data_IF_005443555326
#
_entry.id   IF_005443555326
#
_cell.length_a   1.000
_cell.length_b   1.000
_cell.length_c   1.000
_cell.angle_alpha   90.00
_cell.angle_beta   90.00
_cell.angle_gamma   90.00
#
_symmetry.space_group_name_H-M   'P 1'
#
loop_
_entity.id
_entity.type
_entity.pdbx_description
1 polymer ?
2 non-polymer ?
#
# COMPACT_ATOMS: atom_id res chain seq x y z
N UNK A 1 18.07 -7.71 19.93
CA UNK A 1 16.87 -8.35 19.40
C UNK A 1 15.98 -7.31 18.69
N UNK A 2 16.19 -7.18 17.39
CA UNK A 2 15.41 -6.26 16.56
C UNK A 2 14.15 -6.91 15.99
N UNK A 3 13.87 -8.16 16.33
CA UNK A 3 12.67 -8.83 15.86
C UNK A 3 11.40 -8.24 16.47
N UNK A 4 11.51 -7.59 17.63
CA UNK A 4 10.34 -6.94 18.22
C UNK A 4 9.91 -5.73 17.40
N UNK A 5 10.87 -4.97 16.88
CA UNK A 5 10.55 -3.86 15.99
C UNK A 5 9.89 -4.36 14.72
N UNK A 6 10.41 -5.45 14.15
CA UNK A 6 9.78 -6.04 12.97
C UNK A 6 8.37 -6.48 13.29
N UNK A 7 8.17 -7.10 14.45
CA UNK A 7 6.83 -7.51 14.86
C UNK A 7 5.90 -6.31 14.97
N UNK A 8 6.38 -5.21 15.54
CA UNK A 8 5.52 -4.05 15.74
C UNK A 8 5.16 -3.40 14.41
N UNK A 9 6.13 -3.30 13.49
CA UNK A 9 5.83 -2.73 12.17
C UNK A 9 4.88 -3.63 11.41
N UNK A 10 5.10 -4.95 11.48
CA UNK A 10 4.19 -5.91 10.87
C UNK A 10 2.78 -5.73 11.40
N UNK A 11 2.64 -5.63 12.73
CA UNK A 11 1.32 -5.49 13.34
C UNK A 11 0.68 -4.14 13.03
N UNK A 12 1.49 -3.08 12.96
CA UNK A 12 0.96 -1.76 12.66
C UNK A 12 0.43 -1.70 11.24
N UNK A 13 1.21 -2.19 10.28
CA UNK A 13 0.73 -2.26 8.90
C UNK A 13 -0.49 -3.16 8.79
N UNK A 14 -0.47 -4.30 9.49
CA UNK A 14 -1.60 -5.23 9.44
C UNK A 14 -2.87 -4.57 9.95
N UNK A 15 -2.81 -3.91 11.11
CA UNK A 15 -4.01 -3.33 11.70
C UNK A 15 -4.49 -2.11 10.92
N UNK A 16 -3.55 -1.29 10.43
CA UNK A 16 -3.91 -0.17 9.57
C UNK A 16 -4.66 -0.65 8.33
N UNK A 17 -4.16 -1.71 7.69
CA UNK A 17 -4.82 -2.20 6.49
C UNK A 17 -6.11 -2.94 6.80
N UNK A 18 -6.20 -3.59 7.97
CA UNK A 18 -7.49 -4.17 8.37
C UNK A 18 -8.53 -3.07 8.52
N UNK A 19 -8.18 -1.97 9.17
CA UNK A 19 -9.13 -0.87 9.29
C UNK A 19 -9.48 -0.29 7.92
N UNK A 20 -8.47 -0.12 7.06
CA UNK A 20 -8.69 0.43 5.73
C UNK A 20 -9.65 -0.43 4.92
N UNK A 21 -9.48 -1.74 4.94
CA UNK A 21 -10.32 -2.63 4.15
C UNK A 21 -11.61 -3.03 4.85
N UNK A 22 -11.74 -2.75 6.14
CA UNK A 22 -13.00 -3.00 6.83
C UNK A 22 -13.95 -1.82 6.63
N UNK A 23 -13.43 -0.58 6.65
CA UNK A 23 -14.32 0.56 6.52
C UNK A 23 -14.96 0.65 5.14
N UNK A 24 -14.46 -0.08 4.14
CA UNK A 24 -14.96 0.09 2.78
C UNK A 24 -16.40 -0.39 2.62
N UNK A 25 -16.74 -1.66 2.86
CA UNK A 25 -18.12 -2.09 2.56
C UNK A 25 -19.15 -1.58 3.56
N UNK A 26 -18.75 -1.29 4.79
CA UNK A 26 -19.71 -0.98 5.84
C UNK A 26 -20.36 0.39 5.62
N UNK A 27 -19.55 1.41 5.32
CA UNK A 27 -20.03 2.79 5.43
C UNK A 27 -21.16 3.13 4.46
N UNK A 28 -21.05 2.82 3.14
CA UNK A 28 -22.17 3.01 2.23
C UNK A 28 -23.40 2.37 2.89
N UNK A 29 -23.23 1.16 3.44
CA UNK A 29 -24.36 0.51 4.14
C UNK A 29 -24.78 1.29 5.38
N UNK A 30 -23.83 1.74 6.21
CA UNK A 30 -24.15 2.52 7.43
C UNK A 30 -24.75 3.88 7.05
N UNK A 31 -24.17 4.54 6.04
CA UNK A 31 -24.66 5.87 5.59
C UNK A 31 -26.06 5.68 5.02
N UNK A 32 -26.29 4.59 4.30
CA UNK A 32 -27.64 4.30 3.76
C UNK A 32 -28.53 3.79 4.91
N UNK A 114 -19.00 10.69 -1.49
CA UNK A 114 -18.47 9.35 -1.22
C UNK A 114 -17.06 9.21 -1.81
N UNK A 115 -16.86 9.67 -3.03
CA UNK A 115 -15.53 9.65 -3.61
C UNK A 115 -14.55 10.51 -2.84
N UNK A 116 -15.01 11.67 -2.36
CA UNK A 116 -14.15 12.52 -1.53
C UNK A 116 -13.75 11.82 -0.25
N UNK A 117 -14.71 11.13 0.40
CA UNK A 117 -14.39 10.40 1.62
C UNK A 117 -13.38 9.29 1.33
N UNK A 118 -13.57 8.56 0.22
CA UNK A 118 -12.66 7.47 -0.10
C UNK A 118 -11.26 8.00 -0.40
N UNK A 119 -11.15 9.13 -1.10
CA UNK A 119 -9.86 9.67 -1.49
C UNK A 119 -9.23 10.57 -0.44
N UNK A 120 -9.95 10.89 0.64
CA UNK A 120 -9.42 11.80 1.65
C UNK A 120 -8.21 11.22 2.36
N UNK A 121 -8.25 9.93 2.68
CA UNK A 121 -7.12 9.29 3.36
C UNK A 121 -5.87 9.40 2.51
N UNK A 122 -5.97 9.03 1.23
CA UNK A 122 -4.81 9.07 0.35
C UNK A 122 -4.34 10.50 0.09
N UNK A 123 -5.27 11.46 -0.04
CA UNK A 123 -4.89 12.84 -0.29
C UNK A 123 -4.17 13.43 0.92
N UNK A 124 -4.70 13.20 2.12
CA UNK A 124 -4.07 13.72 3.33
C UNK A 124 -2.71 13.06 3.54
N UNK A 125 -2.61 11.75 3.30
CA UNK A 125 -1.32 11.08 3.41
C UNK A 125 -0.32 11.63 2.40
N UNK A 126 -0.79 11.89 1.18
CA UNK A 126 0.06 12.47 0.14
C UNK A 126 0.57 13.84 0.55
N UNK A 127 -0.29 14.64 1.18
CA UNK A 127 0.11 15.98 1.59
C UNK A 127 1.09 15.92 2.76
N UNK A 128 0.86 15.03 3.71
CA UNK A 128 1.65 15.00 4.94
C UNK A 128 2.87 14.09 4.87
N UNK A 129 3.08 13.38 3.76
CA UNK A 129 4.30 12.58 3.64
C UNK A 129 5.58 13.40 3.73
N UNK A 130 5.73 14.52 3.00
CA UNK A 130 6.96 15.32 3.16
C UNK A 130 7.16 15.86 4.56
N UNK A 131 6.07 16.26 5.23
CA UNK A 131 6.21 16.80 6.58
C UNK A 131 6.70 15.74 7.56
N UNK A 132 6.18 14.51 7.44
CA UNK A 132 6.67 13.42 8.28
C UNK A 132 8.11 13.08 7.92
N UNK A 133 8.45 13.14 6.63
CA UNK A 133 9.83 12.92 6.23
C UNK A 133 10.79 13.90 6.85
N UNK A 134 10.37 15.16 6.98
CA UNK A 134 11.20 16.15 7.67
C UNK A 134 11.17 15.98 9.18
N UNK A 135 10.00 15.65 9.75
CA UNK A 135 9.86 15.57 11.20
C UNK A 135 10.63 14.40 11.80
N UNK A 136 10.64 13.25 11.12
CA UNK A 136 11.43 12.13 11.61
C UNK A 136 12.91 12.45 11.64
N UNK A 137 13.36 13.42 10.85
CA UNK A 137 14.76 13.84 10.90
C UNK A 137 15.02 14.81 12.04
N UNK A 138 13.96 15.38 12.62
CA UNK A 138 14.14 16.32 13.73
C UNK A 138 13.97 15.63 15.07
N UNK A 139 13.00 14.73 15.20
CA UNK A 139 12.68 14.14 16.50
C UNK A 139 12.92 12.64 16.57
N UNK A 140 13.22 11.97 15.46
CA UNK A 140 13.42 10.53 15.46
C UNK A 140 12.21 9.78 14.94
N UNK A 141 12.37 8.46 14.86
CA UNK A 141 11.32 7.53 14.43
C UNK A 141 10.34 7.10 15.53
N UNK A 142 10.82 6.72 16.73
CA UNK A 142 9.89 6.16 17.73
C UNK A 142 8.76 7.08 18.13
N UNK A 143 9.00 8.38 18.27
CA UNK A 143 7.95 9.31 18.69
C UNK A 143 6.87 9.44 17.62
N UNK A 144 7.22 9.61 16.33
CA UNK A 144 6.19 9.53 15.29
C UNK A 144 5.47 8.20 15.22
N UNK A 145 6.16 7.09 15.51
CA UNK A 145 5.54 5.73 15.45
C UNK A 145 4.54 5.57 16.60
N UNK A 146 4.91 5.99 17.82
CA UNK A 146 3.99 5.90 18.99
C UNK A 146 2.75 6.76 18.75
N UNK A 147 2.92 7.95 18.18
CA UNK A 147 1.79 8.84 17.87
C UNK A 147 0.89 8.18 16.84
N UNK A 148 1.48 7.38 15.94
CA UNK A 148 0.67 6.66 14.97
C UNK A 148 -0.31 5.76 15.70
N UNK A 149 0.14 5.10 16.78
CA UNK A 149 -0.78 4.27 17.61
C UNK A 149 -1.84 5.15 18.29
N UNK A 150 -1.45 6.31 18.84
CA UNK A 150 -2.43 7.16 19.59
C UNK A 150 -3.49 7.70 18.62
N UNK A 151 -3.08 8.20 17.45
CA UNK A 151 -4.05 8.69 16.43
C UNK A 151 -4.86 7.50 15.95
N UNK A 152 -4.22 6.34 15.75
CA UNK A 152 -4.92 5.13 15.28
C UNK A 152 -5.95 4.70 16.34
N UNK A 153 -5.59 4.78 17.61
CA UNK A 153 -6.53 4.42 18.71
C UNK A 153 -7.73 5.38 18.70
N UNK A 154 -7.48 6.69 18.59
CA UNK A 154 -8.58 7.71 18.57
C UNK A 154 -9.39 7.52 17.29
N UNK A 155 -8.70 7.29 16.17
CA UNK A 155 -9.38 7.09 14.87
C UNK A 155 -10.24 5.84 14.99
N UNK A 156 -9.71 4.77 15.61
CA UNK A 156 -10.48 3.51 15.78
C UNK A 156 -11.67 3.75 16.73
N UNK A 157 -11.47 4.47 17.85
CA UNK A 157 -12.57 4.78 18.80
C UNK A 157 -13.63 5.67 18.13
N UNK A 158 -13.21 6.68 17.37
CA UNK A 158 -14.17 7.55 16.64
C UNK A 158 -14.92 6.71 15.63
N UNK A 159 -14.22 5.81 14.93
CA UNK A 159 -14.86 4.98 13.88
C UNK A 159 -15.94 4.15 14.56
N UNK A 160 -15.67 3.67 15.78
CA UNK A 160 -16.65 2.84 16.53
C UNK A 160 -17.92 3.62 16.87
N UNK A 161 -17.81 4.87 17.33
CA UNK A 161 -19.03 5.60 17.82
C UNK A 161 -19.52 6.71 16.88
N UNK A 162 -18.68 7.21 15.99
CA UNK A 162 -19.07 8.35 15.12
C UNK A 162 -20.14 7.91 14.13
N UNK A 163 -21.21 8.70 13.98
CA UNK A 163 -22.20 8.33 12.97
C UNK A 163 -22.52 9.48 12.02
N UNK A 164 -21.68 10.50 11.97
CA UNK A 164 -21.89 11.65 11.10
C UNK A 164 -20.84 11.66 9.98
N UNK A 165 -21.25 12.15 8.81
CA UNK A 165 -20.34 12.18 7.67
C UNK A 165 -19.15 13.06 7.96
N UNK A 166 -19.36 14.21 8.60
CA UNK A 166 -18.24 15.09 8.92
C UNK A 166 -17.27 14.40 9.87
N UNK A 167 -17.79 13.71 10.88
CA UNK A 167 -16.92 13.02 11.82
C UNK A 167 -16.25 11.81 11.19
N UNK A 168 -16.95 11.12 10.28
CA UNK A 168 -16.31 10.03 9.55
C UNK A 168 -15.19 10.55 8.66
N UNK A 169 -15.39 11.70 8.03
CA UNK A 169 -14.33 12.32 7.23
C UNK A 169 -13.14 12.71 8.10
N UNK A 170 -13.40 13.29 9.27
CA UNK A 170 -12.33 13.67 10.18
C UNK A 170 -11.57 12.44 10.65
N UNK A 171 -12.29 11.36 10.96
CA UNK A 171 -11.66 10.12 11.39
C UNK A 171 -10.84 9.52 10.25
N UNK A 172 -11.35 9.59 9.02
CA UNK A 172 -10.62 9.08 7.86
C UNK A 172 -9.33 9.86 7.63
N UNK A 173 -9.39 11.18 7.78
CA UNK A 173 -8.20 12.01 7.60
C UNK A 173 -7.20 11.79 8.74
N UNK A 174 -7.69 11.59 9.96
CA UNK A 174 -6.80 11.23 11.06
C UNK A 174 -6.14 9.88 10.80
N UNK A 175 -6.90 8.93 10.26
CA UNK A 175 -6.33 7.66 9.84
C UNK A 175 -5.27 7.87 8.77
N UNK A 176 -5.50 8.82 7.86
CA UNK A 176 -4.49 9.13 6.88
C UNK A 176 -3.20 9.67 7.50
N UNK A 177 -3.33 10.57 8.48
CA UNK A 177 -2.15 11.10 9.15
C UNK A 177 -1.42 9.99 9.91
N UNK A 178 -2.17 9.16 10.64
CA UNK A 178 -1.55 8.08 11.39
C UNK A 178 -0.93 7.03 10.51
N UNK A 179 -1.57 6.73 9.37
CA UNK A 179 -1.01 5.79 8.41
C UNK A 179 0.24 6.34 7.76
N UNK A 180 0.27 7.65 7.49
CA UNK A 180 1.49 8.27 7.02
C UNK A 180 2.61 8.12 8.03
N UNK A 181 2.32 8.42 9.30
CA UNK A 181 3.33 8.25 10.35
C UNK A 181 3.82 6.80 10.40
N UNK A 182 2.90 5.85 10.46
CA UNK A 182 3.26 4.45 10.57
C UNK A 182 4.08 4.01 9.36
N UNK A 183 3.58 4.24 8.15
CA UNK A 183 4.26 3.79 6.95
C UNK A 183 5.66 4.40 6.85
N UNK A 184 5.75 5.73 6.91
CA UNK A 184 7.05 6.38 6.68
C UNK A 184 8.03 6.04 7.80
N UNK A 185 7.61 6.18 9.06
CA UNK A 185 8.55 5.97 10.15
C UNK A 185 8.90 4.50 10.32
N UNK A 186 7.94 3.59 10.12
CA UNK A 186 8.24 2.18 10.22
C UNK A 186 9.15 1.69 9.10
N UNK A 187 8.90 2.15 7.87
CA UNK A 187 9.81 1.79 6.78
C UNK A 187 11.19 2.38 7.00
N UNK A 188 11.26 3.61 7.51
CA UNK A 188 12.55 4.19 7.84
C UNK A 188 13.27 3.42 8.93
N UNK A 189 12.55 2.97 9.96
CA UNK A 189 13.19 2.25 11.04
C UNK A 189 13.59 0.84 10.62
N UNK A 190 12.80 0.20 9.76
CA UNK A 190 13.22 -1.07 9.18
C UNK A 190 14.47 -0.90 8.32
N UNK A 191 14.53 0.19 7.54
CA UNK A 191 15.69 0.40 6.69
C UNK A 191 16.92 0.79 7.51
N UNK A 192 16.74 1.46 8.65
CA UNK A 192 17.86 1.87 9.47
C UNK A 192 18.32 0.79 10.44
N UNK A 193 17.43 -0.13 10.80
CA UNK A 193 17.78 -1.24 11.67
C UNK A 193 18.35 -2.41 10.87
N UNK A 194 17.69 -2.77 9.76
CA UNK A 194 18.17 -3.83 8.87
C UNK A 194 18.89 -3.15 7.70
N UNK A 195 20.15 -2.81 7.91
CA UNK A 195 20.92 -2.12 6.89
C UNK A 195 21.48 -3.05 5.83
N UNK A 196 21.33 -4.36 5.98
CA UNK A 196 21.79 -5.29 4.96
C UNK A 196 20.90 -5.20 3.73
N UNK A 197 21.51 -5.38 2.56
CA UNK A 197 20.77 -5.23 1.32
C UNK A 197 19.79 -6.38 1.09
N UNK A 198 20.14 -7.59 1.52
CA UNK A 198 19.27 -8.73 1.32
C UNK A 198 18.28 -8.91 2.47
N UNK A 199 18.74 -8.72 3.71
CA UNK A 199 17.83 -8.78 4.85
C UNK A 199 16.78 -7.68 4.79
N UNK A 200 17.14 -6.51 4.26
CA UNK A 200 16.15 -5.44 4.09
C UNK A 200 15.04 -5.89 3.17
N UNK A 201 15.40 -6.50 2.04
CA UNK A 201 14.38 -7.03 1.15
C UNK A 201 13.55 -8.11 1.79
N UNK A 202 14.21 -9.01 2.55
CA UNK A 202 13.49 -10.11 3.19
C UNK A 202 12.49 -9.59 4.22
N UNK A 203 12.88 -8.62 5.03
CA UNK A 203 12.00 -8.15 6.10
C UNK A 203 10.92 -7.22 5.57
N UNK A 204 11.21 -6.41 4.55
CA UNK A 204 10.10 -5.69 3.91
C UNK A 204 9.19 -6.63 3.16
N UNK A 205 9.67 -7.80 2.74
CA UNK A 205 8.78 -8.80 2.22
C UNK A 205 7.75 -9.24 3.24
N UNK A 206 8.19 -9.54 4.47
CA UNK A 206 7.27 -9.93 5.52
C UNK A 206 6.36 -8.76 5.90
N UNK A 207 6.93 -7.56 6.04
CA UNK A 207 6.15 -6.40 6.46
C UNK A 207 5.07 -6.05 5.44
N UNK A 208 5.42 -6.06 4.14
CA UNK A 208 4.41 -5.91 3.10
C UNK A 208 3.48 -7.11 3.07
N UNK A 209 3.95 -8.27 3.55
CA UNK A 209 3.08 -9.40 3.78
C UNK A 209 2.11 -9.17 4.91
N UNK A 210 2.47 -8.33 5.88
CA UNK A 210 1.49 -7.87 6.84
C UNK A 210 0.38 -7.06 6.19
N UNK A 211 0.76 -6.19 5.25
CA UNK A 211 -0.24 -5.44 4.48
C UNK A 211 -1.11 -6.39 3.66
N UNK A 212 -0.50 -7.40 3.04
CA UNK A 212 -1.24 -8.35 2.23
C UNK A 212 -2.18 -9.18 3.09
N UNK A 213 -1.73 -9.59 4.27
CA UNK A 213 -2.60 -10.35 5.18
C UNK A 213 -3.73 -9.48 5.69
N UNK A 214 -3.46 -8.19 5.94
CA UNK A 214 -4.52 -7.29 6.35
C UNK A 214 -5.57 -7.09 5.27
N UNK A 215 -5.14 -6.86 4.03
CA UNK A 215 -6.12 -6.71 2.95
C UNK A 215 -6.85 -8.02 2.70
N UNK A 216 -6.19 -9.15 2.97
CA UNK A 216 -6.85 -10.45 2.85
C UNK A 216 -7.95 -10.65 3.89
N UNK A 217 -7.64 -10.40 5.16
CA UNK A 217 -8.57 -10.74 6.24
C UNK A 217 -9.40 -9.56 6.71
N UNK A 218 -9.31 -8.41 6.07
CA UNK A 218 -10.15 -7.28 6.42
C UNK A 218 -11.62 -7.53 6.13
N UNK A 219 -11.96 -7.71 4.86
CA UNK A 219 -13.36 -7.90 4.47
C UNK A 219 -14.02 -9.08 5.16
N UNK A 220 -13.37 -10.25 5.27
CA UNK A 220 -14.06 -11.37 5.94
C UNK A 220 -14.34 -11.11 7.41
N UNK A 221 -13.34 -10.64 8.15
CA UNK A 221 -13.51 -10.28 9.56
C UNK A 221 -14.61 -9.24 9.72
N UNK A 222 -14.55 -8.18 8.90
CA UNK A 222 -15.56 -7.15 8.99
C UNK A 222 -16.96 -7.69 8.74
N UNK A 223 -17.13 -8.51 7.70
CA UNK A 223 -18.45 -9.03 7.38
C UNK A 223 -18.99 -9.95 8.47
N UNK A 224 -18.14 -10.86 8.96
CA UNK A 224 -18.63 -11.81 9.96
C UNK A 224 -19.01 -11.08 11.26
N UNK A 225 -18.16 -10.16 11.71
CA UNK A 225 -18.45 -9.49 12.98
C UNK A 225 -19.56 -8.45 12.80
N UNK A 226 -19.77 -7.97 11.58
CA UNK A 226 -20.90 -7.09 11.31
C UNK A 226 -22.22 -7.85 11.33
N UNK A 227 -22.23 -9.07 10.80
CA UNK A 227 -23.47 -9.85 10.81
C UNK A 227 -23.79 -10.39 12.20
N UNK A 228 -22.80 -10.96 12.90
CA UNK A 228 -23.10 -11.65 14.15
C UNK A 228 -23.35 -10.69 15.32
N UNK A 229 -22.36 -9.92 15.73
CA UNK A 229 -22.47 -9.18 16.98
C UNK A 229 -23.13 -7.83 16.74
N UNK A 230 -22.49 -6.97 15.96
CA UNK A 230 -23.07 -5.67 15.69
C UNK A 230 -22.12 -4.79 14.90
N UNK A 231 -22.60 -3.57 14.64
CA UNK A 231 -21.87 -2.63 13.81
C UNK A 231 -20.54 -2.23 14.43
N UNK A 232 -20.52 -1.98 15.75
CA UNK A 232 -19.32 -1.47 16.40
C UNK A 232 -18.42 -2.57 16.95
N UNK A 233 -18.82 -3.84 16.82
CA UNK A 233 -18.00 -4.95 17.31
C UNK A 233 -16.63 -5.05 16.63
N UNK A 234 -16.52 -5.01 15.29
CA UNK A 234 -15.17 -5.07 14.70
C UNK A 234 -14.30 -3.91 15.12
N UNK A 235 -14.87 -2.74 15.38
CA UNK A 235 -14.00 -1.58 15.70
C UNK A 235 -13.41 -1.74 17.11
N UNK A 236 -14.19 -2.28 18.06
CA UNK A 236 -13.73 -2.49 19.47
C UNK A 236 -12.64 -3.57 19.58
N UNK A 237 -12.78 -4.70 18.87
CA UNK A 237 -11.76 -5.79 18.89
C UNK A 237 -10.45 -5.27 18.30
N UNK A 238 -10.54 -4.50 17.21
CA UNK A 238 -9.33 -3.91 16.59
C UNK A 238 -8.72 -2.98 17.62
N UNK A 239 -9.57 -2.24 18.34
CA UNK A 239 -9.09 -1.27 19.36
C UNK A 239 -8.34 -1.97 20.50
N UNK A 240 -8.77 -3.18 20.89
CA UNK A 240 -8.07 -3.96 21.94
C UNK A 240 -6.65 -4.34 21.49
N UNK A 241 -6.50 -4.92 20.30
CA UNK A 241 -5.15 -5.25 19.76
C UNK A 241 -4.36 -3.97 19.48
N UNK A 242 -5.06 -2.88 19.11
CA UNK A 242 -4.36 -1.57 18.92
C UNK A 242 -3.74 -1.21 20.27
N UNK A 243 -4.51 -1.35 21.36
CA UNK A 243 -3.98 -1.04 22.71
C UNK A 243 -2.83 -1.99 23.06
N UNK A 244 -2.96 -3.28 22.73
CA UNK A 244 -1.91 -4.29 23.02
C UNK A 244 -0.63 -3.98 22.23
N UNK A 245 -0.77 -3.56 20.96
CA UNK A 245 0.40 -3.14 20.15
C UNK A 245 1.03 -1.96 20.88
N UNK A 246 0.19 -1.07 21.41
CA UNK A 246 0.66 0.10 22.17
C UNK A 246 1.41 -0.27 23.46
N UNK A 247 0.95 -1.31 24.17
CA UNK A 247 1.67 -1.75 25.38
C UNK A 247 3.07 -2.26 25.03
N UNK A 248 3.22 -3.04 23.96
CA UNK A 248 4.58 -3.47 23.50
C UNK A 248 5.33 -2.22 23.07
N UNK A 249 4.62 -1.30 22.41
CA UNK A 249 5.24 -0.04 21.95
C UNK A 249 5.72 0.74 23.18
N UNK A 250 4.95 0.77 24.27
CA UNK A 250 5.48 1.47 25.46
C UNK A 250 6.60 0.63 26.08
N UNK A 251 6.50 -0.70 26.04
CA UNK A 251 7.54 -1.54 26.71
C UNK A 251 8.91 -1.43 26.02
N UNK A 252 8.98 -1.49 24.69
CA UNK A 252 10.29 -1.47 23.98
C UNK A 252 10.49 -0.14 23.24
N UNK A 253 9.50 0.36 22.49
CA UNK A 253 9.73 1.69 21.86
C UNK A 253 9.91 2.71 22.98
N UNK A 254 9.01 2.71 23.97
CA UNK A 254 9.20 3.56 25.19
C UNK A 254 9.71 4.95 24.81
N UNK A 255 9.04 5.75 23.97
CA UNK A 255 9.61 7.02 23.54
C UNK A 255 9.37 8.13 24.57
N UNK A 256 10.10 8.07 25.68
CA UNK A 256 9.96 9.10 26.74
C UNK A 256 10.41 10.48 26.25
N UNK A 257 11.52 10.57 25.50
CA UNK A 257 12.05 11.92 25.17
C UNK A 257 12.47 12.05 23.71
N UNK A 258 12.47 13.26 23.16
CA UNK A 258 12.90 13.52 21.75
C UNK A 258 14.42 13.33 21.65
N UNK A 259 14.88 12.55 20.68
CA UNK A 259 16.33 12.39 20.43
C UNK A 259 16.58 12.80 18.97
N UNK A 260 17.43 13.81 18.67
CA UNK A 260 17.62 14.25 17.30
C UNK A 260 18.45 13.27 16.46
N UNK A 261 18.19 13.19 15.15
CA UNK A 261 19.02 12.33 14.27
C UNK A 261 20.37 13.02 14.05
N UNK A 262 21.33 12.33 13.44
CA UNK A 262 22.67 12.90 13.33
C UNK A 262 22.76 13.90 12.19
N UNK A 263 22.55 13.44 10.96
CA UNK A 263 22.92 14.20 9.78
C UNK A 263 21.68 14.64 9.00
N UNK A 264 21.84 15.68 8.19
CA UNK A 264 20.66 16.23 7.46
C UNK A 264 20.48 15.48 6.15
N UNK A 265 19.24 15.15 5.81
CA UNK A 265 18.96 14.42 4.55
C UNK A 265 19.06 15.34 3.34
N UNK A 266 19.24 14.76 2.15
CA UNK A 266 19.23 15.61 0.93
C UNK A 266 17.84 16.25 0.82
N UNK A 267 17.75 17.56 0.48
CA UNK A 267 16.45 18.23 0.32
C UNK A 267 15.51 17.43 -0.60
N UNK A 268 14.20 17.53 -0.42
CA UNK A 268 13.35 16.76 -1.32
C UNK A 268 13.53 17.19 -2.78
N UNK A 269 13.84 18.47 -3.02
CA UNK A 269 14.03 18.95 -4.38
C UNK A 269 15.20 18.26 -5.05
N UNK A 270 16.27 18.01 -4.31
CA UNK A 270 17.40 17.25 -4.85
C UNK A 270 16.98 15.83 -5.20
N UNK A 271 16.12 15.23 -4.37
CA UNK A 271 15.65 13.87 -4.65
C UNK A 271 14.79 13.81 -5.90
N UNK A 272 13.93 14.80 -6.11
CA UNK A 272 13.01 14.78 -7.23
C UNK A 272 13.67 15.10 -8.57
N UNK A 273 14.90 15.46 -8.64
CA UNK A 273 15.60 15.75 -9.89
C UNK A 273 16.28 14.48 -10.38
N UNK A 274 16.41 13.44 -9.52
CA UNK A 274 17.14 12.23 -9.90
C UNK A 274 16.29 11.41 -10.86
N UNK A 275 16.78 11.11 -12.08
CA UNK A 275 15.95 10.37 -13.03
C UNK A 275 15.70 8.92 -12.66
N UNK A 276 16.64 8.26 -11.96
CA UNK A 276 16.43 6.85 -11.62
C UNK A 276 15.45 6.68 -10.47
N UNK A 277 15.54 7.53 -9.45
CA UNK A 277 14.50 7.53 -8.42
C UNK A 277 13.15 7.85 -9.04
N UNK A 278 13.15 8.74 -10.03
CA UNK A 278 11.91 9.05 -10.75
C UNK A 278 11.40 7.82 -11.50
N UNK A 279 12.29 7.04 -12.11
CA UNK A 279 11.86 5.87 -12.86
C UNK A 279 11.31 4.80 -11.91
N UNK A 280 11.98 4.59 -10.78
CA UNK A 280 11.47 3.62 -9.80
C UNK A 280 10.10 4.05 -9.26
N UNK A 281 9.96 5.32 -8.90
CA UNK A 281 8.68 5.83 -8.42
C UNK A 281 7.63 5.73 -9.51
N UNK A 282 8.01 5.97 -10.77
CA UNK A 282 7.04 5.87 -11.85
C UNK A 282 6.60 4.44 -12.11
N UNK A 283 7.52 3.49 -11.99
CA UNK A 283 7.15 2.07 -12.13
C UNK A 283 6.18 1.68 -11.02
N UNK A 284 6.48 2.06 -9.79
CA UNK A 284 5.55 1.78 -8.69
C UNK A 284 4.21 2.45 -8.96
N UNK A 285 4.24 3.71 -9.40
CA UNK A 285 3.01 4.47 -9.60
C UNK A 285 2.14 3.85 -10.68
N UNK A 286 2.73 3.48 -11.80
CA UNK A 286 1.95 2.94 -12.91
C UNK A 286 1.46 1.52 -12.63
N UNK A 287 2.34 0.67 -12.08
CA UNK A 287 1.91 -0.68 -11.73
C UNK A 287 0.80 -0.66 -10.69
N UNK A 288 0.90 0.23 -9.71
CA UNK A 288 -0.14 0.30 -8.68
C UNK A 288 -1.39 1.00 -9.19
N UNK A 289 -1.27 1.94 -10.13
CA UNK A 289 -2.46 2.58 -10.68
C UNK A 289 -3.21 1.60 -11.57
N UNK A 290 -2.51 0.67 -12.19
CA UNK A 290 -3.17 -0.42 -12.89
C UNK A 290 -4.17 -1.12 -12.00
N UNK A 291 -3.71 -1.64 -10.85
CA UNK A 291 -4.62 -2.37 -9.98
C UNK A 291 -5.61 -1.41 -9.32
N UNK A 292 -5.21 -0.16 -9.08
CA UNK A 292 -6.08 0.81 -8.44
C UNK A 292 -7.29 1.16 -9.30
N UNK A 293 -7.10 1.22 -10.62
CA UNK A 293 -8.22 1.43 -11.53
C UNK A 293 -8.90 0.13 -11.93
N UNK A 294 -8.21 -1.01 -11.79
CA UNK A 294 -8.81 -2.31 -12.10
C UNK A 294 -9.82 -2.72 -11.03
N UNK A 295 -9.47 -2.54 -9.76
CA UNK A 295 -10.26 -3.14 -8.68
C UNK A 295 -11.68 -2.60 -8.60
N UNK A 296 -11.95 -1.29 -8.68
CA UNK A 296 -13.35 -0.84 -8.67
C UNK A 296 -14.02 -0.85 -10.02
N UNK A 297 -13.30 -1.01 -11.12
CA UNK A 297 -13.90 -0.98 -12.44
C UNK A 297 -14.18 -2.36 -13.03
N UNK A 298 -13.55 -3.41 -12.49
CA UNK A 298 -13.77 -4.77 -12.98
C UNK A 298 -15.20 -5.22 -12.70
N UNK A 299 -15.73 -5.04 -11.48
CA UNK A 299 -17.14 -5.38 -11.25
C UNK A 299 -18.10 -4.60 -12.15
N UNK A 300 -17.78 -3.34 -12.46
CA UNK A 300 -18.66 -2.55 -13.31
C UNK A 300 -18.78 -3.19 -14.68
N UNK A 301 -17.67 -3.72 -15.20
CA UNK A 301 -17.72 -4.48 -16.44
C UNK A 301 -18.48 -5.78 -16.26
N UNK A 302 -18.31 -6.43 -15.10
CA UNK A 302 -18.90 -7.74 -14.88
C UNK A 302 -20.43 -7.69 -14.86
N UNK A 303 -21.01 -6.78 -14.07
CA UNK A 303 -22.47 -6.75 -13.97
C UNK A 303 -23.15 -6.42 -15.30
N UNK A 304 -22.41 -5.85 -16.26
CA UNK A 304 -23.02 -5.55 -17.54
C UNK A 304 -22.74 -6.62 -18.59
N UNK A 305 -21.61 -7.32 -18.50
CA UNK A 305 -21.30 -8.34 -19.50
C UNK A 305 -21.72 -9.74 -19.07
N UNK A 306 -21.27 -10.16 -17.88
CA UNK A 306 -21.44 -11.53 -17.43
C UNK A 306 -22.57 -11.71 -16.42
N UNK A 307 -23.09 -10.62 -15.85
CA UNK A 307 -24.17 -10.66 -14.88
C UNK A 307 -23.83 -11.60 -13.71
N UNK A 308 -22.63 -11.45 -13.16
CA UNK A 308 -22.20 -12.28 -12.05
C UNK A 308 -23.01 -11.98 -10.80
N UNK A 309 -23.11 -12.99 -9.93
CA UNK A 309 -23.80 -12.84 -8.66
C UNK A 309 -22.88 -12.15 -7.64
N UNK A 310 -23.47 -11.81 -6.49
CA UNK A 310 -22.79 -10.97 -5.51
C UNK A 310 -21.51 -11.62 -5.00
N UNK A 311 -21.55 -12.93 -4.73
CA UNK A 311 -20.38 -13.61 -4.18
C UNK A 311 -19.27 -13.76 -5.23
N UNK A 312 -19.64 -13.87 -6.50
CA UNK A 312 -18.64 -14.05 -7.54
C UNK A 312 -17.73 -12.83 -7.67
N UNK A 313 -18.26 -11.63 -7.40
CA UNK A 313 -17.41 -10.44 -7.39
C UNK A 313 -16.37 -10.51 -6.29
N UNK A 314 -16.74 -11.00 -5.11
CA UNK A 314 -15.78 -11.12 -4.02
C UNK A 314 -14.75 -12.20 -4.31
N UNK A 315 -15.20 -13.31 -4.89
CA UNK A 315 -14.29 -14.42 -5.16
C UNK A 315 -13.47 -14.21 -6.43
N UNK A 316 -13.92 -13.33 -7.32
CA UNK A 316 -13.17 -13.09 -8.56
C UNK A 316 -11.84 -12.38 -8.30
N UNK A 317 -11.81 -11.48 -7.32
CA UNK A 317 -10.60 -10.74 -6.99
C UNK A 317 -9.80 -11.41 -5.88
N UNK A 318 -10.32 -12.50 -5.31
CA UNK A 318 -9.64 -13.27 -4.27
C UNK A 318 -8.32 -13.88 -4.74
N UNK A 319 -8.24 -14.50 -5.93
CA UNK A 319 -6.92 -14.97 -6.38
C UNK A 319 -5.90 -13.87 -6.50
N UNK A 320 -6.33 -12.64 -6.83
CA UNK A 320 -5.40 -11.52 -6.85
C UNK A 320 -4.80 -11.27 -5.47
N UNK A 321 -5.63 -11.32 -4.43
CA UNK A 321 -5.13 -11.07 -3.07
C UNK A 321 -4.24 -12.20 -2.56
N UNK A 322 -4.65 -13.46 -2.80
CA UNK A 322 -3.83 -14.59 -2.38
C UNK A 322 -2.51 -14.60 -3.13
N UNK A 323 -2.54 -14.33 -4.44
CA UNK A 323 -1.31 -14.26 -5.21
C UNK A 323 -0.45 -13.07 -4.79
N UNK A 324 -1.06 -11.97 -4.36
CA UNK A 324 -0.26 -10.86 -3.83
C UNK A 324 0.47 -11.28 -2.56
N UNK A 325 -0.23 -11.98 -1.67
CA UNK A 325 0.43 -12.50 -0.47
C UNK A 325 1.60 -13.41 -0.83
N UNK A 326 1.36 -14.39 -1.69
CA UNK A 326 2.41 -15.34 -2.05
C UNK A 326 3.56 -14.62 -2.76
N UNK A 327 3.24 -13.74 -3.70
CA UNK A 327 4.27 -13.05 -4.44
C UNK A 327 5.11 -12.17 -3.56
N UNK A 328 4.49 -11.43 -2.64
CA UNK A 328 5.24 -10.61 -1.72
C UNK A 328 6.19 -11.47 -0.88
N UNK A 329 5.67 -12.52 -0.25
CA UNK A 329 6.50 -13.31 0.65
C UNK A 329 7.62 -14.04 -0.09
N UNK A 330 7.35 -14.57 -1.28
CA UNK A 330 8.40 -15.28 -2.02
C UNK A 330 9.40 -14.30 -2.63
N UNK A 331 8.91 -13.23 -3.25
CA UNK A 331 9.80 -12.38 -4.02
C UNK A 331 10.61 -11.43 -3.16
N UNK A 332 10.16 -11.11 -1.94
CA UNK A 332 11.06 -10.42 -1.03
C UNK A 332 12.35 -11.17 -0.80
N UNK A 333 12.28 -12.50 -0.83
CA UNK A 333 13.47 -13.34 -0.71
C UNK A 333 14.13 -13.55 -2.07
N UNK A 334 13.33 -13.70 -3.13
CA UNK A 334 13.78 -14.25 -4.39
C UNK A 334 14.24 -13.22 -5.41
N UNK A 335 13.80 -11.96 -5.30
CA UNK A 335 14.08 -10.98 -6.34
C UNK A 335 15.55 -10.55 -6.32
N UNK A 336 16.24 -10.72 -5.20
CA UNK A 336 17.65 -10.38 -5.17
C UNK A 336 18.46 -11.30 -6.07
N UNK A 337 18.12 -12.60 -6.08
CA UNK A 337 18.84 -13.53 -6.94
C UNK A 337 18.40 -13.39 -8.40
N UNK A 338 17.10 -13.22 -8.65
CA UNK A 338 16.61 -13.04 -10.00
C UNK A 338 17.12 -11.75 -10.63
N UNK A 339 17.18 -10.68 -9.84
CA UNK A 339 17.55 -9.37 -10.34
C UNK A 339 16.37 -8.42 -10.22
N UNK A 340 16.51 -7.39 -9.40
CA UNK A 340 15.37 -6.51 -9.13
C UNK A 340 14.94 -5.75 -10.37
N UNK A 341 15.88 -5.33 -11.22
CA UNK A 341 15.52 -4.70 -12.48
C UNK A 341 14.79 -5.68 -13.39
N UNK A 342 15.30 -6.92 -13.49
CA UNK A 342 14.66 -7.91 -14.35
C UNK A 342 13.31 -8.35 -13.76
N UNK A 343 13.24 -8.48 -12.44
CA UNK A 343 11.97 -8.83 -11.81
C UNK A 343 10.93 -7.74 -12.04
N UNK A 344 11.35 -6.47 -11.94
CA UNK A 344 10.43 -5.37 -12.20
C UNK A 344 9.99 -5.33 -13.66
N UNK A 345 10.92 -5.56 -14.59
CA UNK A 345 10.58 -5.55 -16.01
C UNK A 345 9.62 -6.68 -16.35
N UNK A 346 9.91 -7.89 -15.85
CA UNK A 346 9.03 -9.03 -16.09
C UNK A 346 7.67 -8.82 -15.44
N UNK A 347 7.64 -8.24 -14.24
CA UNK A 347 6.36 -7.94 -13.62
C UNK A 347 5.56 -6.93 -14.42
N UNK A 348 6.23 -5.92 -14.97
CA UNK A 348 5.54 -4.93 -15.80
C UNK A 348 4.96 -5.58 -17.06
N UNK A 349 5.75 -6.43 -17.72
CA UNK A 349 5.26 -7.10 -18.92
C UNK A 349 4.11 -8.05 -18.57
N UNK A 350 4.24 -8.79 -17.47
CA UNK A 350 3.19 -9.73 -17.09
C UNK A 350 1.91 -9.01 -16.74
N UNK A 351 1.99 -7.90 -16.00
CA UNK A 351 0.78 -7.17 -15.66
C UNK A 351 0.18 -6.52 -16.90
N UNK A 352 1.01 -6.05 -17.82
CA UNK A 352 0.49 -5.49 -19.06
C UNK A 352 -0.23 -6.53 -19.92
N UNK A 353 0.38 -7.70 -20.07
CA UNK A 353 -0.24 -8.76 -20.87
C UNK A 353 -1.49 -9.28 -20.19
N UNK A 354 -1.47 -9.39 -18.86
CA UNK A 354 -2.65 -9.84 -18.13
C UNK A 354 -3.79 -8.85 -18.29
N UNK A 355 -3.49 -7.55 -18.21
CA UNK A 355 -4.53 -6.53 -18.40
C UNK A 355 -5.03 -6.54 -19.84
N UNK A 356 -4.15 -6.82 -20.79
CA UNK A 356 -4.56 -6.91 -22.19
C UNK A 356 -5.44 -8.13 -22.44
N UNK A 357 -5.21 -9.23 -21.71
CA UNK A 357 -5.99 -10.45 -21.85
C UNK A 357 -7.30 -10.44 -21.08
N UNK A 358 -7.41 -9.59 -20.05
CA UNK A 358 -8.66 -9.50 -19.29
C UNK A 358 -9.87 -9.21 -20.18
N UNK A 359 -9.80 -8.30 -21.16
CA UNK A 359 -10.97 -8.07 -22.02
C UNK A 359 -11.39 -9.28 -22.84
N UNK A 360 -10.51 -10.24 -23.07
CA UNK A 360 -10.84 -11.42 -23.87
C UNK A 360 -11.56 -12.50 -23.08
N UNK A 361 -11.56 -12.41 -21.75
CA UNK A 361 -12.19 -13.43 -20.92
C UNK A 361 -13.72 -13.33 -21.01
N UNK A 362 -14.37 -14.50 -20.92
CA UNK A 362 -15.83 -14.56 -20.98
C UNK A 362 -16.47 -15.08 -19.70
N UNK A 363 -15.70 -15.67 -18.78
CA UNK A 363 -16.26 -16.20 -17.55
C UNK A 363 -15.17 -16.20 -16.49
N UNK A 364 -15.58 -16.48 -15.25
CA UNK A 364 -14.69 -16.35 -14.09
C UNK A 364 -13.50 -17.29 -14.23
N UNK A 365 -13.71 -18.49 -14.77
CA UNK A 365 -12.60 -19.42 -14.96
C UNK A 365 -11.57 -18.87 -15.92
N UNK A 366 -12.00 -18.04 -16.87
CA UNK A 366 -11.05 -17.34 -17.73
C UNK A 366 -10.40 -16.15 -17.08
N UNK A 367 -10.97 -15.66 -15.97
CA UNK A 367 -10.41 -14.54 -15.23
C UNK A 367 -9.50 -14.97 -14.08
N UNK A 368 -9.51 -16.25 -13.73
CA UNK A 368 -8.67 -16.72 -12.63
C UNK A 368 -7.19 -16.52 -12.95
N UNK A 369 -6.80 -16.85 -14.18
CA UNK A 369 -5.39 -16.73 -14.56
C UNK A 369 -4.94 -15.28 -14.70
N UNK A 370 -5.65 -14.40 -15.42
CA UNK A 370 -5.19 -13.00 -15.52
C UNK A 370 -5.15 -12.27 -14.19
N UNK A 371 -6.11 -12.48 -13.30
CA UNK A 371 -6.07 -11.83 -11.99
C UNK A 371 -4.93 -12.35 -11.14
N UNK A 372 -4.71 -13.67 -11.16
CA UNK A 372 -3.55 -14.25 -10.49
C UNK A 372 -2.27 -13.64 -11.02
N UNK A 373 -2.17 -13.47 -12.34
CA UNK A 373 -0.98 -12.88 -12.92
C UNK A 373 -0.79 -11.43 -12.51
N UNK A 374 -1.88 -10.66 -12.50
CA UNK A 374 -1.80 -9.25 -12.11
C UNK A 374 -1.30 -9.12 -10.67
N UNK A 375 -1.92 -9.85 -9.75
CA UNK A 375 -1.49 -9.79 -8.36
C UNK A 375 -0.07 -10.28 -8.17
N UNK A 376 0.28 -11.38 -8.85
CA UNK A 376 1.62 -11.95 -8.75
C UNK A 376 2.66 -10.94 -9.22
N UNK A 377 2.42 -10.32 -10.38
CA UNK A 377 3.36 -9.38 -10.96
C UNK A 377 3.49 -8.12 -10.12
N UNK A 378 2.38 -7.62 -9.57
CA UNK A 378 2.46 -6.43 -8.73
C UNK A 378 3.20 -6.76 -7.43
N UNK A 379 3.04 -7.98 -6.92
CA UNK A 379 3.86 -8.40 -5.81
C UNK A 379 5.35 -8.37 -6.14
N UNK A 380 5.72 -8.89 -7.31
CA UNK A 380 7.10 -8.80 -7.78
C UNK A 380 7.58 -7.35 -7.78
N UNK A 381 6.80 -6.47 -8.43
CA UNK A 381 7.22 -5.09 -8.61
C UNK A 381 7.38 -4.40 -7.26
N UNK A 382 6.40 -4.56 -6.37
CA UNK A 382 6.45 -3.87 -5.09
C UNK A 382 7.58 -4.37 -4.21
N UNK A 383 7.71 -5.70 -4.08
CA UNK A 383 8.76 -6.26 -3.25
C UNK A 383 10.14 -6.06 -3.84
N UNK A 384 10.25 -5.73 -5.13
CA UNK A 384 11.54 -5.42 -5.73
C UNK A 384 11.87 -3.94 -5.72
N UNK A 385 10.86 -3.06 -5.74
CA UNK A 385 11.10 -1.62 -5.78
C UNK A 385 11.09 -0.97 -4.40
N UNK A 386 10.51 -1.58 -3.37
CA UNK A 386 10.64 -0.99 -2.04
C UNK A 386 12.07 -0.98 -1.54
N UNK A 387 12.83 -2.08 -1.55
CA UNK A 387 14.23 -1.99 -1.11
C UNK A 387 15.11 -1.17 -2.04
N UNK A 388 14.72 -1.04 -3.31
CA UNK A 388 15.58 -0.32 -4.26
C UNK A 388 15.55 1.17 -3.95
N UNK A 389 14.47 1.67 -3.35
CA UNK A 389 14.44 3.07 -2.95
C UNK A 389 15.47 3.37 -1.87
N UNK A 390 15.61 2.48 -0.88
CA UNK A 390 16.68 2.65 0.08
C UNK A 390 18.06 2.46 -0.53
N UNK A 391 18.17 1.53 -1.47
CA UNK A 391 19.45 1.31 -2.14
C UNK A 391 19.89 2.55 -2.92
N UNK A 392 18.93 3.22 -3.58
CA UNK A 392 19.25 4.39 -4.38
C UNK A 392 19.81 5.52 -3.53
N UNK A 393 19.20 5.81 -2.37
CA UNK A 393 19.74 6.86 -1.52
C UNK A 393 21.04 6.42 -0.86
N UNK A 394 21.16 5.14 -0.52
CA UNK A 394 22.44 4.67 0.00
C UNK A 394 23.55 4.83 -1.03
N UNK A 395 23.21 4.80 -2.32
CA UNK A 395 24.22 4.88 -3.37
C UNK A 395 24.53 6.32 -3.75
N UNK A 396 23.49 7.17 -3.84
CA UNK A 396 23.61 8.49 -4.45
C UNK A 396 23.50 9.65 -3.48
N UNK A 397 22.96 9.45 -2.29
CA UNK A 397 22.59 10.55 -1.41
C UNK A 397 22.99 10.22 0.02
N UNK A 398 22.45 10.98 0.96
CA UNK A 398 22.65 10.73 2.38
C UNK A 398 21.65 9.68 2.87
N UNK A 399 22.14 8.75 3.69
CA UNK A 399 21.35 7.58 4.11
C UNK A 399 20.42 7.96 5.27
N UNK A 400 19.40 8.75 4.92
CA UNK A 400 18.26 9.00 5.78
C UNK A 400 17.01 8.66 4.98
N UNK A 401 16.15 7.82 5.55
CA UNK A 401 15.14 7.13 4.77
C UNK A 401 13.75 7.72 4.88
N UNK A 402 13.51 8.60 5.84
CA UNK A 402 12.19 9.19 5.97
C UNK A 402 11.75 9.94 4.73
N UNK A 403 12.63 10.76 4.15
CA UNK A 403 12.26 11.60 3.04
C UNK A 403 12.15 10.86 1.72
N UNK A 404 12.94 9.80 1.50
CA UNK A 404 12.79 9.02 0.27
C UNK A 404 11.61 8.06 0.38
N UNK A 405 11.32 7.56 1.58
CA UNK A 405 10.12 6.75 1.72
C UNK A 405 8.88 7.61 1.72
N UNK A 406 9.02 8.92 1.97
CA UNK A 406 7.94 9.84 1.67
C UNK A 406 7.60 9.85 0.19
N UNK A 407 8.62 9.91 -0.68
CA UNK A 407 8.39 9.83 -2.12
C UNK A 407 7.81 8.48 -2.51
N UNK A 408 8.34 7.41 -1.92
CA UNK A 408 7.84 6.07 -2.22
C UNK A 408 6.36 5.94 -1.86
N UNK A 409 5.97 6.50 -0.72
CA UNK A 409 4.56 6.47 -0.33
C UNK A 409 3.73 7.40 -1.20
N UNK A 410 4.31 8.50 -1.66
CA UNK A 410 3.63 9.39 -2.60
C UNK A 410 3.31 8.63 -3.89
N UNK A 411 4.22 7.76 -4.32
CA UNK A 411 3.98 6.97 -5.52
C UNK A 411 2.75 6.08 -5.36
N UNK A 412 2.56 5.50 -4.18
CA UNK A 412 1.36 4.71 -3.92
C UNK A 412 0.11 5.61 -3.84
N UNK A 413 0.22 6.72 -3.12
CA UNK A 413 -0.96 7.55 -2.87
C UNK A 413 -1.45 8.24 -4.14
N UNK A 414 -0.55 8.50 -5.10
CA UNK A 414 -0.97 9.05 -6.38
C UNK A 414 -1.91 8.07 -7.10
N UNK A 415 -1.53 6.80 -7.13
CA UNK A 415 -2.39 5.81 -7.76
C UNK A 415 -3.68 5.57 -6.99
N UNK A 416 -3.59 5.53 -5.66
CA UNK A 416 -4.75 5.19 -4.85
C UNK A 416 -5.64 6.39 -4.52
N UNK A 417 -5.26 7.60 -4.92
CA UNK A 417 -6.07 8.77 -4.63
C UNK A 417 -6.97 9.13 -5.80
N UNK A 418 -6.40 9.27 -7.00
CA UNK A 418 -7.16 9.60 -8.20
C UNK A 418 -7.53 8.36 -9.00
N UNK A 419 -7.31 7.17 -8.43
CA UNK A 419 -7.54 5.93 -9.13
C UNK A 419 -8.99 5.73 -9.55
N UNK A 420 -9.89 5.56 -8.58
CA UNK A 420 -11.29 5.29 -8.93
C UNK A 420 -11.92 6.37 -9.80
N UNK A 421 -11.65 7.65 -9.53
CA UNK A 421 -12.30 8.72 -10.27
C UNK A 421 -11.84 8.74 -11.73
N UNK A 422 -10.52 8.73 -11.95
CA UNK A 422 -10.00 8.73 -13.31
C UNK A 422 -10.41 7.46 -14.05
N UNK A 423 -10.38 6.32 -13.37
CA UNK A 423 -10.80 5.08 -14.01
C UNK A 423 -12.24 5.12 -14.46
N UNK A 424 -13.14 5.58 -13.59
CA UNK A 424 -14.54 5.69 -13.97
C UNK A 424 -14.76 6.66 -15.11
N UNK A 425 -14.07 7.81 -15.06
CA UNK A 425 -14.21 8.80 -16.11
C UNK A 425 -13.78 8.25 -17.46
N UNK A 426 -12.60 7.61 -17.50
CA UNK A 426 -12.11 7.09 -18.78
C UNK A 426 -12.98 5.93 -19.26
N UNK A 427 -13.45 5.08 -18.33
CA UNK A 427 -14.30 3.97 -18.73
C UNK A 427 -15.61 4.47 -19.34
N UNK A 428 -16.19 5.52 -18.76
CA UNK A 428 -17.40 6.09 -19.34
C UNK A 428 -17.11 6.76 -20.67
N UNK A 429 -15.92 7.38 -20.80
CA UNK A 429 -15.63 8.17 -22.00
C UNK A 429 -15.43 7.29 -23.24
N UNK A 430 -14.47 6.36 -23.20
CA UNK A 430 -14.09 5.60 -24.37
C UNK A 430 -14.45 4.12 -24.24
N UNK A 431 -14.31 3.56 -23.05
CA UNK A 431 -14.67 2.17 -22.83
C UNK A 431 -13.75 1.44 -21.87
N UNK A 432 -14.21 0.33 -21.32
CA UNK A 432 -13.41 -0.44 -20.36
C UNK A 432 -12.35 -1.26 -21.08
N UNK A 433 -12.67 -2.01 -22.14
CA UNK A 433 -11.59 -2.73 -22.85
C UNK A 433 -10.53 -1.80 -23.41
N UNK A 434 -10.93 -0.64 -23.92
CA UNK A 434 -9.96 0.31 -24.45
C UNK A 434 -9.14 0.93 -23.33
N UNK A 435 -9.76 1.19 -22.18
CA UNK A 435 -9.02 1.65 -21.00
C UNK A 435 -7.95 0.63 -20.61
N UNK A 436 -8.32 -0.65 -20.57
CA UNK A 436 -7.35 -1.67 -20.19
C UNK A 436 -6.27 -1.84 -21.26
N UNK A 437 -6.62 -1.67 -22.53
CA UNK A 437 -5.61 -1.69 -23.58
C UNK A 437 -4.64 -0.53 -23.42
N UNK A 438 -5.14 0.65 -23.07
CA UNK A 438 -4.26 1.80 -22.83
C UNK A 438 -3.33 1.53 -21.66
N UNK A 439 -3.86 0.96 -20.58
CA UNK A 439 -3.02 0.64 -19.42
C UNK A 439 -1.95 -0.36 -19.82
N UNK A 440 -2.33 -1.39 -20.58
CA UNK A 440 -1.36 -2.39 -20.99
C UNK A 440 -0.26 -1.82 -21.87
N UNK A 441 -0.64 -0.96 -22.82
CA UNK A 441 0.35 -0.34 -23.69
C UNK A 441 1.30 0.55 -22.89
N UNK A 442 0.76 1.32 -21.95
CA UNK A 442 1.60 2.19 -21.13
C UNK A 442 2.57 1.35 -20.31
N UNK A 443 2.07 0.28 -19.70
CA UNK A 443 2.93 -0.60 -18.90
C UNK A 443 4.02 -1.22 -19.76
N UNK A 444 3.66 -1.71 -20.95
CA UNK A 444 4.61 -2.40 -21.80
C UNK A 444 5.67 -1.42 -22.33
N UNK A 445 5.27 -0.19 -22.63
CA UNK A 445 6.22 0.78 -23.16
C UNK A 445 7.11 1.35 -22.06
N UNK A 446 6.60 1.44 -20.83
CA UNK A 446 7.44 1.87 -19.72
C UNK A 446 8.37 0.76 -19.26
N UNK A 447 8.04 -0.50 -19.53
CA UNK A 447 8.89 -1.60 -19.11
C UNK A 447 10.34 -1.46 -19.58
N UNK A 448 10.64 -1.06 -20.82
CA UNK A 448 12.05 -0.88 -21.21
C UNK A 448 12.79 0.15 -20.37
N UNK A 449 12.08 1.13 -19.79
CA UNK A 449 12.76 2.13 -18.96
C UNK A 449 13.37 1.50 -17.72
N UNK A 450 12.83 0.37 -17.26
CA UNK A 450 13.40 -0.32 -16.11
C UNK A 450 14.78 -0.90 -16.40
N UNK A 451 15.18 -0.95 -17.67
CA UNK A 451 16.49 -1.49 -18.02
C UNK A 451 17.62 -0.66 -17.43
N UNK A 452 17.36 0.62 -17.14
CA UNK A 452 18.40 1.50 -16.61
C UNK A 452 18.66 1.29 -15.12
N UNK A 453 17.84 0.48 -14.44
CA UNK A 453 17.96 0.30 -12.99
C UNK A 453 19.02 -0.71 -12.59
N UNK A 454 19.68 -1.37 -13.55
CA UNK A 454 20.67 -2.38 -13.22
C UNK A 454 21.97 -1.72 -12.75
N UNK A 455 22.64 -2.38 -11.80
CA UNK A 455 23.89 -1.87 -11.29
C UNK A 455 24.97 -1.88 -12.37
N UNK A 456 25.79 -0.85 -12.46
CA UNK A 456 26.81 -0.78 -13.52
C UNK A 456 27.78 -1.95 -13.48
N UNK A 457 28.19 -2.42 -12.28
CA UNK A 457 28.99 -3.65 -12.37
C UNK A 457 28.17 -4.87 -12.77
#
# INVERSE_FOLDING_TARGET
SRKLILFIVFLALLLDNMLLTVVVPIIPSYLYSIKHEKNATEIQTARPVHTASISDSFQSIFSYYDNSTMVTGNATRDLTLHQTATQHMVTNASAVPSDCPSEDKDLLNENVQVGLLFASKATVQLITNPFIGLLTNRIGYPIPIFAGFCIMFVSTIMFAFSSSYAFLLIARSLQGIGSSCSSVAGMGMLASVYTDDEERGNVMGIALGGLAMGVLVGPPFGSVLYEFVGKTAPFLVLAALVLLDGAIQLFVLQPSRVQPESQKGTPLTTLLKDPYILIAAGSICFANMGIAMLEPALPIWMMETMCSRKWQLGVAFLPASISYLIGTNIFGILAHKMGRWLCALLGMIIVGVSILCIPFAKNIYGLIAPNFGVGFAIGMVDSSMMPIMGYLVDLRHVSVYGSVYAIADVAFCMGYAIGPSAGGAIAKAIGFPWLMTIIGIIDILFAPLCFFLRSPPQVQLVESGGALVQPGGSLRLSCAASGFPVNRYSMRWYRQAPGKEREWVAGMSSAGDRSSYEDSVKGRFTISRDDARNTVYLQMNSLKPEDTAVYYCNVNVGFEYWGQGTQVTVSSK
#
